data_IF_552054500924
#
_entry.id   IF_552054500924
#
_cell.length_a   1.000
_cell.length_b   1.000
_cell.length_c   1.000
_cell.angle_alpha   90.00
_cell.angle_beta   90.00
_cell.angle_gamma   90.00
#
_symmetry.space_group_name_H-M   'P 1'
#
loop_
_entity.id
_entity.type
_entity.pdbx_description
1 polymer ?
#
# COMPACT_ATOMS: atom_id res chain seq x y z
N UNK A 1 16.67 -13.70 -9.39
CA UNK A 1 16.24 -13.08 -10.26
C UNK A 1 14.99 -12.25 -10.14
N UNK A 2 14.76 -10.73 -10.86
CA UNK A 2 14.08 -9.96 -10.23
C UNK A 2 12.58 -10.24 -11.48
N UNK A 3 11.52 -10.22 -10.64
CA UNK A 3 10.55 -10.92 -11.64
C UNK A 3 9.70 -9.64 -11.82
N UNK A 4 10.27 -9.36 -13.52
CA UNK A 4 9.87 -8.57 -14.46
C UNK A 4 8.00 -8.75 -14.40
N UNK A 5 7.36 -7.53 -14.48
CA UNK A 5 5.99 -7.57 -14.15
C UNK A 5 5.38 -7.67 -15.62
N UNK A 6 4.49 -8.39 -16.16
CA UNK A 6 3.54 -8.25 -17.30
C UNK A 6 2.46 -7.29 -17.73
N UNK A 7 2.20 -6.99 -16.62
CA UNK A 7 0.78 -6.21 -16.51
C UNK A 7 0.98 -4.98 -15.21
N UNK A 8 -0.04 -4.02 -15.29
CA UNK A 8 -0.02 -2.82 -14.63
C UNK A 8 -0.55 -3.45 -13.56
N UNK A 9 -1.39 -4.33 -13.09
CA UNK A 9 -2.25 -4.85 -11.99
C UNK A 9 -1.45 -5.46 -10.95
N UNK A 10 0.00 -6.59 -11.99
CA UNK A 10 1.13 -7.47 -10.80
C UNK A 10 1.65 -6.32 -10.06
N UNK A 11 1.84 -4.88 -10.43
CA UNK A 11 2.74 -4.36 -9.40
C UNK A 11 1.77 -3.61 -8.40
N UNK A 12 0.21 -3.59 -8.16
CA UNK A 12 -0.70 -3.67 -7.07
C UNK A 12 -0.46 -4.16 -6.08
N UNK A 13 -0.42 -3.57 -5.11
CA UNK A 13 -0.25 -4.15 -3.48
C UNK A 13 1.16 -3.98 -2.74
N UNK A 14 1.37 -5.06 -2.19
CA UNK A 14 2.71 -5.41 -1.16
C UNK A 14 3.51 -3.83 -1.06
N UNK A 15 2.53 -2.78 -0.53
CA UNK A 15 2.53 -1.45 -0.06
C UNK A 15 3.61 -1.64 1.61
N UNK A 16 4.50 -0.97 1.56
CA UNK A 16 5.10 -0.92 2.87
C UNK A 16 4.68 -0.49 3.76
N UNK A 17 4.89 -1.38 5.22
CA UNK A 17 4.66 -0.45 6.92
C UNK A 17 5.42 0.05 7.24
N UNK A 18 5.32 1.33 7.61
CA UNK A 18 6.14 1.99 8.35
C UNK A 18 5.69 1.89 9.90
N UNK A 19 7.13 1.82 10.60
CA UNK A 19 6.97 2.13 11.95
C UNK A 19 6.57 4.12 11.92
N UNK A 20 5.69 4.45 12.76
CA UNK A 20 5.44 6.02 12.95
C UNK A 20 6.55 6.35 13.95
N UNK A 21 6.76 5.83 14.48
CA UNK A 21 8.46 5.77 15.88
C UNK A 21 8.09 7.74 16.75
N UNK A 22 8.54 8.55 15.41
CA UNK A 22 8.66 9.84 15.52
C UNK A 22 7.30 10.53 15.91
N UNK A 23 6.46 10.09 15.13
CA UNK A 23 4.96 10.48 15.31
C UNK A 23 4.48 10.26 16.80
N UNK A 24 4.42 8.67 17.10
CA UNK A 24 4.26 8.67 18.58
C UNK A 24 4.67 9.29 19.40
N UNK A 25 6.09 9.41 19.39
CA UNK A 25 6.92 9.90 20.22
C UNK A 25 6.06 11.53 20.48
N UNK A 26 6.03 12.27 19.22
CA UNK A 26 5.66 13.49 19.05
C UNK A 26 4.44 13.76 20.24
N UNK A 27 3.39 12.97 20.05
CA UNK A 27 2.20 13.17 20.52
C UNK A 27 2.12 12.29 22.17
N UNK A 28 2.69 11.59 22.37
CA UNK A 28 2.67 10.95 24.09
C UNK A 28 1.89 9.54 23.91
N UNK A 29 2.35 8.81 22.68
CA UNK A 29 1.07 7.65 22.12
C UNK A 29 1.54 6.75 23.33
N UNK A 30 0.84 5.85 23.74
CA UNK A 30 1.18 4.83 24.18
C UNK A 30 1.09 3.63 23.70
N UNK A 31 1.18 3.84 22.62
CA UNK A 31 0.63 2.66 21.23
C UNK A 31 1.88 2.73 20.09
N UNK A 32 1.95 1.44 19.50
CA UNK A 32 2.58 1.27 18.38
C UNK A 32 1.83 1.60 17.41
N UNK A 33 2.30 2.59 16.80
CA UNK A 33 1.68 3.28 15.76
C UNK A 33 2.49 3.03 14.02
N UNK A 34 1.36 2.33 13.14
CA UNK A 34 2.21 1.97 12.12
C UNK A 34 1.25 2.71 10.84
N UNK A 35 2.25 3.20 9.68
CA UNK A 35 1.46 3.90 8.49
C UNK A 35 1.56 2.81 7.92
N UNK A 36 0.13 2.33 6.80
CA UNK A 36 0.28 1.46 5.34
C UNK A 36 0.44 2.48 3.86
N UNK A 37 1.25 2.44 3.74
CA UNK A 37 2.35 3.42 3.03
C UNK A 37 1.38 2.75 1.20
N UNK A 38 0.24 3.37 1.49
CA UNK A 38 -0.35 2.73 -0.31
C UNK A 38 -0.38 3.72 -1.76
N UNK A 39 -0.06 4.81 -1.33
CA UNK A 39 0.44 5.86 -2.18
C UNK A 39 1.62 4.94 -3.17
N UNK A 40 2.59 4.48 -2.55
CA UNK A 40 3.34 3.07 -3.17
C UNK A 40 2.69 2.26 -4.78
N UNK A 41 1.49 2.18 -4.48
CA UNK A 41 1.06 1.33 -5.50
C UNK A 41 1.09 2.44 -6.79
N UNK A 42 1.15 1.61 -8.30
CA UNK A 42 1.20 2.36 -9.18
C UNK A 42 0.60 3.66 -9.63
N UNK A 43 -1.09 3.81 -9.32
CA UNK A 43 -1.21 4.55 -9.51
C UNK A 43 -1.22 5.53 -8.49
N UNK A 44 -0.32 5.62 -7.73
CA UNK A 44 -0.25 6.59 -6.49
C UNK A 44 -1.11 6.80 -5.19
N UNK A 45 -2.36 5.34 -5.10
CA UNK A 45 -3.41 5.82 -4.42
C UNK A 45 -4.08 4.50 -3.86
N UNK A 46 -4.70 3.93 -2.61
CA UNK A 46 -5.29 2.94 -2.43
C UNK A 46 -6.84 2.50 -3.07
N UNK A 47 -6.63 3.29 -3.98
CA UNK A 47 -8.24 3.14 -5.43
C UNK A 47 -7.54 2.19 -6.47
N UNK A 48 -5.93 1.94 -6.55
CA UNK A 48 -5.76 1.09 -7.32
C UNK A 48 -6.06 -0.87 -6.89
N UNK A 49 -6.07 -0.90 -5.60
CA UNK A 49 -6.83 -2.13 -5.00
C UNK A 49 -7.99 -2.37 -5.80
N UNK A 50 -8.95 -1.22 -5.18
CA UNK A 50 -10.83 -1.65 -5.38
C UNK A 50 -11.04 -1.71 -6.94
N UNK A 51 -9.63 -1.14 -7.91
CA UNK A 51 -10.21 -0.58 -9.24
C UNK A 51 -9.92 -2.01 -10.20
N UNK A 52 -8.85 -2.73 -9.50
CA UNK A 52 -8.14 -3.82 -9.97
C UNK A 52 -9.39 -5.12 -9.55
N UNK A 53 -9.96 -5.07 -8.25
CA UNK A 53 -10.67 -6.03 -7.81
C UNK A 53 -12.41 -6.24 -8.77
N UNK A 54 -12.57 -4.78 -8.82
CA UNK A 54 -14.04 -4.48 -9.66
C UNK A 54 -13.79 -5.21 -11.04
N UNK A 55 -12.77 -4.70 -11.63
CA UNK A 55 -12.51 -5.58 -13.43
C UNK A 55 -12.29 -6.68 -13.20
N UNK A 56 -11.68 -7.38 -12.35
CA UNK A 56 -11.64 -8.80 -11.76
C UNK A 56 -12.29 -9.86 -12.16
N UNK A 57 -13.42 -8.98 -10.91
CA UNK A 57 -14.90 -9.60 -10.86
C UNK A 57 -16.23 -9.90 -11.80
N UNK A 58 -16.15 -8.72 -12.59
CA UNK A 58 -16.94 -8.41 -14.07
C UNK A 58 -16.59 -9.16 -15.64
N UNK A 59 -15.25 -10.46 -15.17
CA UNK A 59 -14.62 -10.69 -16.33
C UNK A 59 -15.02 -12.33 -15.34
#
# INVERSE_FOLDING_TARGET
MSKIAKSFVELIGKTPLLAATRFGAKFGADANIFAKLEYFNPGGSVKDRIAAAIIQAAV
#
